data_IF_822817137835
#
_entry.id   IF_822817137835
#
_cell.length_a   1.000
_cell.length_b   1.000
_cell.length_c   1.000
_cell.angle_alpha   90.00
_cell.angle_beta   90.00
_cell.angle_gamma   90.00
#
_symmetry.space_group_name_H-M   'P 1'
#
loop_
_entity.id
_entity.type
_entity.pdbx_description
1 polymer ?
#
# COMPACT_ATOMS: atom_id res chain seq x y z
N UNK A 1 -24.16 51.91 20.35
CA UNK A 1 -23.88 51.93 18.84
C UNK A 1 -22.67 50.94 18.90
N UNK A 2 -23.66 49.50 18.80
CA UNK A 2 -22.06 48.34 19.15
C UNK A 2 -21.69 48.19 18.07
N UNK A 3 -20.35 47.96 16.93
CA UNK A 3 -20.63 47.95 16.15
C UNK A 3 -19.58 46.42 15.98
N UNK A 4 -20.29 45.51 15.68
CA UNK A 4 -20.11 44.66 15.48
C UNK A 4 -19.40 43.70 13.89
N UNK A 5 -17.92 43.88 14.23
CA UNK A 5 -16.84 43.36 12.92
C UNK A 5 -17.68 42.28 12.25
N UNK A 6 -17.92 41.49 11.11
CA UNK A 6 -18.16 40.62 10.85
C UNK A 6 -16.62 39.76 10.64
N UNK A 7 -17.37 38.52 11.57
CA UNK A 7 -16.59 37.17 11.76
C UNK A 7 -16.26 36.78 10.21
N UNK A 8 -14.75 36.26 10.46
CA UNK A 8 -13.99 35.56 9.32
C UNK A 8 -14.70 34.47 8.45
N UNK A 9 -15.23 34.65 7.12
CA UNK A 9 -15.39 33.55 6.67
C UNK A 9 -14.13 32.62 6.55
N UNK A 10 -14.41 31.71 7.03
CA UNK A 10 -13.96 30.10 6.78
C UNK A 10 -14.34 29.57 4.93
N UNK A 11 -13.15 30.00 4.68
CA UNK A 11 -13.02 29.16 3.28
C UNK A 11 -13.17 27.67 3.12
N UNK A 12 -13.90 26.96 3.23
CA UNK A 12 -13.98 25.47 3.50
C UNK A 12 -13.55 24.90 2.23
N UNK A 13 -11.96 24.59 1.90
CA UNK A 13 -11.90 23.91 0.99
C UNK A 13 -12.86 22.71 0.38
N UNK A 14 -13.21 22.59 -1.00
CA UNK A 14 -14.16 21.17 -0.96
C UNK A 14 -13.04 20.13 -1.14
N UNK A 15 -14.12 19.19 -0.25
CA UNK A 15 -13.70 17.92 0.59
C UNK A 15 -13.26 17.01 -0.76
N UNK A 16 -12.13 16.58 -1.49
CA UNK A 16 -11.93 16.00 -2.62
C UNK A 16 -12.35 14.70 -2.25
N UNK A 17 -13.48 13.63 -3.20
CA UNK A 17 -13.75 12.37 -2.48
C UNK A 17 -13.36 11.64 -3.95
N UNK A 18 -13.05 10.70 -3.26
CA UNK A 18 -13.01 9.26 -4.39
C UNK A 18 -13.81 8.00 -4.18
N UNK A 19 -14.68 7.60 -5.48
CA UNK A 19 -15.26 6.80 -5.17
C UNK A 19 -14.25 5.35 -5.63
N UNK A 20 -14.86 4.17 -4.98
CA UNK A 20 -14.39 2.74 -5.08
C UNK A 20 -15.09 2.13 -6.61
N UNK A 21 -14.48 1.88 -7.53
CA UNK A 21 -15.04 0.66 -8.22
C UNK A 21 -15.58 -0.35 -8.06
N UNK A 22 -14.80 -1.34 -6.78
CA UNK A 22 -15.11 -2.46 -6.26
C UNK A 22 -16.06 -2.39 -5.30
N UNK A 23 -16.51 -1.25 -4.52
CA UNK A 23 -17.38 -1.64 -3.59
C UNK A 23 -18.41 -0.33 -3.36
N UNK A 24 -18.05 0.64 -4.71
CA UNK A 24 -18.94 1.82 -4.59
C UNK A 24 -18.78 3.15 -3.37
N UNK A 25 -18.03 2.53 -2.77
CA UNK A 25 -17.59 3.57 -1.34
C UNK A 25 -16.71 5.06 -1.60
N UNK A 26 -17.14 5.60 -0.94
CA UNK A 26 -16.87 7.48 -0.95
C UNK A 26 -15.70 7.49 0.11
N UNK A 27 -14.38 7.83 -0.67
CA UNK A 27 -13.43 8.00 0.54
C UNK A 27 -13.14 9.15 0.48
N UNK A 28 -12.95 9.84 1.51
CA UNK A 28 -12.85 11.30 1.70
C UNK A 28 -10.83 11.32 1.50
N UNK A 29 -10.23 12.01 0.17
CA UNK A 29 -9.20 12.35 -0.14
C UNK A 29 -8.49 13.36 0.56
N UNK A 30 -8.85 13.55 1.75
CA UNK A 30 -8.22 15.11 2.72
C UNK A 30 -6.69 14.59 2.66
N UNK A 31 -5.93 13.31 2.73
CA UNK A 31 -4.99 13.13 3.06
C UNK A 31 -3.97 12.71 2.19
N UNK A 32 -4.67 12.23 0.99
CA UNK A 32 -3.72 12.14 -0.20
C UNK A 32 -3.79 10.39 -0.48
N UNK A 33 -3.00 10.06 -0.98
CA UNK A 33 -3.15 8.31 -1.35
C UNK A 33 -3.04 7.47 -0.17
N UNK A 34 -2.46 7.84 1.17
CA UNK A 34 -2.70 7.07 2.15
C UNK A 34 -4.02 6.65 2.21
N UNK A 35 -5.17 7.28 2.33
CA UNK A 35 -6.66 7.25 2.52
C UNK A 35 -7.13 6.18 1.73
N UNK A 36 -7.14 6.42 0.62
CA UNK A 36 -7.47 5.39 -0.80
C UNK A 36 -6.42 4.08 -0.68
N UNK A 37 -5.53 4.37 -0.26
CA UNK A 37 -4.51 2.88 0.02
C UNK A 37 -4.79 1.79 1.55
N UNK A 38 -5.08 2.91 1.90
CA UNK A 38 -5.83 2.13 3.65
C UNK A 38 -7.48 1.35 3.33
N UNK A 39 -8.33 1.79 2.34
CA UNK A 39 -9.15 1.88 1.66
C UNK A 39 -8.80 0.38 0.76
N UNK A 40 -7.78 0.09 -0.34
CA UNK A 40 -7.48 -0.65 -0.95
C UNK A 40 -7.18 -1.90 -0.29
N UNK A 41 -6.46 -1.72 0.83
CA UNK A 41 -5.80 -2.87 1.58
C UNK A 41 -7.02 -3.57 2.29
N UNK A 42 -8.93 -3.33 2.12
CA UNK A 42 -9.48 -3.92 2.89
C UNK A 42 -10.27 -4.87 1.65
N UNK A 43 -9.69 -4.76 0.45
CA UNK A 43 -9.98 -5.56 -0.70
C UNK A 43 -8.80 -6.92 -0.43
N UNK A 44 -7.61 -6.91 0.01
CA UNK A 44 -6.85 -7.64 0.43
C UNK A 44 -6.81 -8.21 1.29
N UNK A 45 -6.13 -9.57 1.53
CA UNK A 45 -5.66 -10.61 2.48
C UNK A 45 -4.53 -9.90 2.98
N UNK A 46 -3.65 -9.15 2.70
CA UNK A 46 -2.31 -8.98 2.92
C UNK A 46 -2.89 -7.71 3.19
N UNK A 47 -2.76 -7.61 5.49
CA UNK A 47 -2.55 -6.03 6.06
C UNK A 47 -1.56 -5.83 6.54
N UNK A 48 -1.43 -4.78 6.48
CA UNK A 48 -0.10 -3.91 7.24
C UNK A 48 0.72 -4.71 8.37
N UNK A 49 -0.68 -4.57 9.51
CA UNK A 49 -0.58 -4.74 11.14
C UNK A 49 -0.51 -6.44 11.38
N UNK A 50 0.40 -6.64 11.75
CA UNK A 50 0.38 -8.21 12.40
C UNK A 50 0.53 -8.18 14.30
N UNK A 51 -0.43 -8.64 14.75
CA UNK A 51 -0.32 -8.92 15.96
C UNK A 51 0.99 -9.39 16.56
N UNK A 52 1.81 -9.16 17.79
CA UNK A 52 2.56 -10.15 17.81
C UNK A 52 2.37 -11.40 18.60
N UNK A 53 1.23 -11.62 19.19
CA UNK A 53 0.50 -12.36 19.91
C UNK A 53 0.08 -13.65 19.37
N UNK A 54 -0.76 -12.94 18.34
CA UNK A 54 -1.52 -14.40 17.09
C UNK A 54 -1.68 -13.88 16.08
N UNK A 55 -2.39 -14.47 15.37
CA UNK A 55 -2.73 -14.52 13.33
C UNK A 55 -3.29 -13.42 13.42
N UNK A 56 -3.89 -12.58 13.94
CA UNK A 56 -4.90 -11.51 13.96
C UNK A 56 -3.73 -10.04 13.15
N UNK A 57 -4.25 -9.81 12.07
CA UNK A 57 -4.04 -8.80 11.10
C UNK A 57 -5.09 -7.50 10.87
N UNK A 58 -4.68 -6.56 10.90
CA UNK A 58 -4.97 -5.24 10.85
C UNK A 58 -4.36 -3.77 9.44
N UNK A 59 -5.62 -2.92 8.94
CA UNK A 59 -4.73 -2.16 8.24
C UNK A 59 -4.37 -0.94 9.08
N UNK A 60 -4.91 -0.44 9.95
CA UNK A 60 -4.24 0.55 10.90
C UNK A 60 -3.98 0.37 12.09
N UNK A 61 -2.83 0.98 12.97
CA UNK A 61 -2.27 0.23 14.23
C UNK A 61 -3.12 0.80 15.17
N UNK A 62 -4.60 1.75 15.06
CA UNK A 62 -5.45 1.48 16.63
C UNK A 62 -5.74 0.62 16.47
N UNK A 63 -6.41 -0.21 15.15
CA UNK A 63 -7.18 -0.89 15.53
C UNK A 63 -6.69 -2.39 15.73
N UNK A 64 -5.33 -2.54 15.51
CA UNK A 64 -4.30 -3.30 16.41
C UNK A 64 -4.36 -2.96 18.16
N UNK A 65 -4.33 -1.97 18.10
CA UNK A 65 -4.17 -1.89 19.66
C UNK A 65 -5.57 -2.09 20.23
N UNK A 66 -6.49 -1.69 19.50
CA UNK A 66 -8.09 -2.15 20.41
C UNK A 66 -7.95 -3.81 20.26
N UNK A 67 -7.73 -4.55 19.56
CA UNK A 67 -7.54 -5.80 19.52
C UNK A 67 -6.30 -6.10 21.18
N UNK A 68 -5.32 -5.82 21.15
CA UNK A 68 -4.51 -6.10 22.31
C UNK A 68 -4.89 -6.13 23.24
N UNK A 69 -5.95 -4.56 23.64
CA UNK A 69 -6.67 -4.61 24.90
C UNK A 69 -7.73 -5.56 24.80
N UNK A 70 -8.32 -5.96 24.20
CA UNK A 70 -9.40 -7.14 24.09
C UNK A 70 -9.52 -8.43 23.81
N UNK A 71 -8.32 -8.72 23.37
CA UNK A 71 -8.10 -10.12 22.61
C UNK A 71 -6.68 -10.66 23.80
N UNK A 72 -5.53 -9.47 24.22
CA UNK A 72 -4.49 -10.07 24.97
C UNK A 72 -4.46 -9.63 26.52
N UNK A 73 -5.88 -9.34 26.87
CA UNK A 73 -5.49 -8.39 28.73
C UNK A 73 -4.94 -7.22 28.58
N UNK A 74 -4.38 -6.41 27.83
CA UNK A 74 -3.46 -5.09 27.40
C UNK A 74 -1.90 -5.90 27.78
N UNK A 75 -1.98 -6.52 27.67
CA UNK A 75 -0.31 -7.27 27.21
C UNK A 75 0.48 -6.23 26.25
N UNK A 76 1.81 -5.83 27.07
CA UNK A 76 2.11 -4.48 26.22
C UNK A 76 2.89 -5.39 25.37
N UNK A 77 2.26 -5.80 24.05
CA UNK A 77 2.66 -5.90 22.95
C UNK A 77 2.08 -4.73 21.84
N UNK A 78 3.44 -4.44 21.21
CA UNK A 78 3.65 -4.08 20.42
C UNK A 78 3.20 -4.36 18.98
N UNK A 79 2.34 -3.85 17.71
CA UNK A 79 2.15 -3.90 16.34
C UNK A 79 3.45 -3.83 15.68
N UNK A 80 3.64 -5.49 15.25
CA UNK A 80 4.36 -5.67 14.01
C UNK A 80 4.32 -4.92 12.75
N UNK A 81 4.59 -3.96 12.13
CA UNK A 81 4.56 -3.51 10.79
C UNK A 81 5.05 -4.05 9.56
N UNK A 82 4.16 -4.97 8.93
CA UNK A 82 4.68 -5.55 7.66
C UNK A 82 5.39 -5.28 6.55
N UNK A 83 5.18 -3.64 6.52
CA UNK A 83 5.36 -2.71 5.51
C UNK A 83 6.68 -2.96 4.56
N UNK A 84 6.56 -3.81 3.42
CA UNK A 84 7.78 -4.00 2.22
C UNK A 84 7.29 -3.77 1.00
N UNK A 85 8.17 -3.93 0.49
CA UNK A 85 7.87 -3.12 -1.29
C UNK A 85 6.91 -4.19 -2.16
N UNK A 86 6.94 -5.08 -1.66
CA UNK A 86 6.38 -6.45 -2.45
C UNK A 86 4.69 -6.21 -1.85
N UNK A 87 4.57 -6.34 -0.71
CA UNK A 87 3.23 -5.68 -0.08
C UNK A 87 2.76 -4.20 -0.52
N UNK A 88 3.80 -3.36 -0.56
CA UNK A 88 3.32 -1.97 -1.20
C UNK A 88 2.69 -1.76 -2.44
N UNK A 89 3.79 -3.01 -3.82
CA UNK A 89 3.33 -3.21 -4.87
C UNK A 89 2.02 -3.66 -4.79
N UNK A 90 1.53 -4.43 -3.86
CA UNK A 90 -0.09 -4.92 -3.96
C UNK A 90 -0.85 -3.96 -3.75
N UNK A 91 -0.43 -3.73 -2.16
CA UNK A 91 -1.67 -2.08 -2.24
C UNK A 91 -1.72 -1.30 -3.31
N UNK A 92 -0.90 -0.99 -3.54
CA UNK A 92 -0.29 -0.26 -4.86
C UNK A 92 -1.17 -0.37 -6.05
N UNK A 93 -1.37 -1.79 -6.47
CA UNK A 93 -2.40 -2.44 -7.89
C UNK A 93 -3.66 -2.34 -6.75
N UNK A 94 -3.98 -2.43 -6.04
CA UNK A 94 -5.46 -2.70 -5.60
C UNK A 94 -6.06 -1.28 -5.13
N UNK A 95 -5.26 -0.08 -5.17
CA UNK A 95 -5.51 1.16 -5.40
C UNK A 95 -5.50 1.48 -6.16
N UNK A 96 -5.09 1.19 -7.56
CA UNK A 96 -5.21 1.50 -9.10
C UNK A 96 -6.39 0.61 -9.38
N UNK A 97 -6.56 -0.53 -8.78
CA UNK A 97 -8.20 -1.36 -9.51
C UNK A 97 -9.19 -0.23 -8.62
N UNK A 98 -9.33 0.03 -7.50
CA UNK A 98 -10.32 0.61 -6.52
C UNK A 98 -10.00 2.21 -6.87
N UNK A 99 -9.34 2.59 -8.05
CA UNK A 99 -9.19 4.31 -8.59
C UNK A 99 -9.11 4.37 -9.52
N UNK A 100 -9.30 3.81 -10.25
CA UNK A 100 -9.72 3.85 -11.94
C UNK A 100 -9.66 5.39 -12.08
N UNK A 101 -8.09 6.20 -12.60
CA UNK A 101 -8.27 7.97 -12.24
C UNK A 101 -8.06 8.31 -11.08
N UNK A 102 -7.18 8.15 -9.95
CA UNK A 102 -6.69 8.78 -8.91
C UNK A 102 -5.18 9.03 -9.60
N UNK A 103 -4.90 9.77 -10.51
CA UNK A 103 -3.72 10.41 -11.57
C UNK A 103 -2.72 11.15 -10.11
N UNK A 104 -2.68 11.07 -9.12
CA UNK A 104 -2.01 11.54 -7.94
C UNK A 104 0.12 10.96 -9.02
N UNK A 105 0.52 11.68 -10.49
CA UNK A 105 1.74 11.95 -10.86
C UNK A 105 2.84 12.28 -9.53
N UNK A 106 2.97 11.57 -8.67
CA UNK A 106 3.91 12.26 -7.86
C UNK A 106 5.57 12.39 -8.19
N UNK A 107 5.68 13.72 -8.84
CA UNK A 107 6.98 13.84 -9.50
C UNK A 107 7.51 13.82 -8.97
N UNK A 108 8.32 12.28 -8.81
CA UNK A 108 10.02 12.40 -8.34
C UNK A 108 10.57 11.82 -8.99
N UNK A 109 11.52 13.14 -9.49
CA UNK A 109 12.87 13.05 -10.32
C UNK A 109 13.19 11.95 -9.77
N UNK A 110 13.44 10.52 -10.07
CA UNK A 110 14.65 9.78 -9.49
C UNK A 110 15.18 10.10 -10.62
N UNK A 111 16.55 10.00 -10.80
CA UNK A 111 17.74 9.29 -12.18
C UNK A 111 16.72 7.90 -12.32
N UNK A 112 16.45 8.26 -14.04
CA UNK A 112 16.59 6.79 -14.36
C UNK A 112 17.54 5.91 -14.35
N UNK A 113 17.00 4.65 -13.76
CA UNK A 113 18.11 3.77 -13.58
C UNK A 113 17.63 3.59 -15.06
N UNK A 114 18.76 2.98 -15.84
CA UNK A 114 18.78 2.52 -17.25
C UNK A 114 18.84 1.21 -17.07
N UNK A 115 19.11 0.72 -16.09
CA UNK A 115 19.39 -1.00 -16.12
C UNK A 115 18.56 -1.82 -15.76
N UNK A 116 18.15 -2.75 -16.64
CA UNK A 116 17.26 -3.80 -17.00
C UNK A 116 17.41 -5.03 -16.12
N UNK A 117 16.18 -6.00 -15.62
CA UNK A 117 16.46 -7.34 -15.22
C UNK A 117 15.38 -7.90 -15.77
N UNK A 118 15.68 -8.91 -16.41
CA UNK A 118 14.77 -9.76 -17.30
C UNK A 118 14.37 -10.33 -16.23
N UNK A 119 12.90 -10.71 -16.00
CA UNK A 119 12.01 -11.83 -15.30
C UNK A 119 12.11 -13.19 -16.03
N UNK A 120 12.65 -14.11 -15.17
CA UNK A 120 13.10 -15.46 -15.45
C UNK A 120 11.48 -16.01 -15.76
N UNK A 121 10.65 -15.85 -15.70
CA UNK A 121 9.48 -16.61 -15.70
C UNK A 121 8.74 -16.22 -17.22
N UNK A 122 8.49 -14.65 -17.34
CA UNK A 122 8.28 -14.53 -18.59
C UNK A 122 9.02 -13.51 -19.60
N UNK A 123 10.33 -13.96 -18.88
CA UNK A 123 11.48 -13.34 -20.22
C UNK A 123 11.17 -10.94 -20.50
N UNK A 124 10.33 -10.81 -19.80
CA UNK A 124 9.94 -9.21 -19.88
C UNK A 124 11.02 -8.58 -19.15
N UNK A 125 11.90 -7.74 -19.74
CA UNK A 125 12.49 -6.91 -19.10
C UNK A 125 11.86 -5.27 -18.08
N UNK A 126 12.42 -5.36 -16.97
CA UNK A 126 11.65 -4.36 -16.08
C UNK A 126 13.10 -3.78 -15.75
N UNK A 127 12.59 -2.20 -15.11
CA UNK A 127 13.72 -1.76 -13.93
C UNK A 127 14.34 -2.20 -13.11
N UNK A 128 15.00 -2.20 -13.04
CA UNK A 128 15.90 -3.23 -12.00
C UNK A 128 15.66 -2.97 -10.24
N UNK A 129 15.15 -1.51 -10.04
CA UNK A 129 14.94 -1.10 -8.80
C UNK A 129 13.81 -1.84 -8.79
N UNK A 130 13.65 -1.73 -6.96
CA UNK A 130 12.92 -3.21 -6.20
C UNK A 130 11.11 -2.99 -6.43
N UNK A 131 11.22 -1.71 -6.34
CA UNK A 131 9.86 -1.33 -6.84
C UNK A 131 8.99 -1.46 -7.97
N UNK A 132 10.19 -1.79 -8.85
CA UNK A 132 9.29 -1.64 -10.25
C UNK A 132 9.39 -3.42 -10.45
N UNK A 133 10.48 -4.01 -9.78
CA UNK A 133 10.54 -5.39 -9.95
C UNK A 133 9.31 -6.17 -9.49
N UNK A 134 8.85 -5.74 -7.33
CA UNK A 134 7.88 -6.21 -7.27
C UNK A 134 6.64 -5.75 -7.65
N UNK A 135 6.81 -4.73 -8.71
CA UNK A 135 5.40 -4.45 -9.19
C UNK A 135 4.98 -4.96 -10.41
N UNK A 136 6.04 -5.56 -11.38
CA UNK A 136 5.74 -6.44 -12.13
C UNK A 136 5.49 -7.85 -11.36
N UNK A 137 6.28 -8.29 -10.49
CA UNK A 137 5.82 -9.77 -9.80
C UNK A 137 4.34 -9.96 -9.41
N UNK A 138 3.77 -9.26 -8.64
CA UNK A 138 2.12 -8.48 -8.35
C UNK A 138 1.76 -8.26 -9.47
N UNK A 139 1.79 -7.64 -10.49
CA UNK A 139 0.52 -7.09 -11.30
C UNK A 139 0.72 -8.52 -12.64
N UNK A 140 1.77 -9.26 -12.51
CA UNK A 140 1.59 -10.09 -13.86
C UNK A 140 1.80 -11.43 -13.42
N UNK A 141 1.95 -12.16 -12.05
CA UNK A 141 2.44 -13.37 -11.25
C UNK A 141 1.91 -13.14 -9.98
N UNK A 142 0.83 -12.66 -9.65
CA UNK A 142 0.00 -12.26 -8.45
C UNK A 142 -0.98 -13.63 -7.81
N UNK A 143 -1.36 -14.28 -8.76
CA UNK A 143 -2.01 -15.71 -8.76
C UNK A 143 -1.48 -16.32 -8.50
N UNK A 144 0.15 -16.54 -7.84
CA UNK A 144 0.92 -17.88 -7.52
C UNK A 144 0.99 -17.88 -6.43
N UNK A 145 0.32 -17.28 -5.28
CA UNK A 145 0.71 -17.20 -3.76
C UNK A 145 1.86 -16.82 -2.96
N UNK A 146 1.92 -15.64 -3.90
CA UNK A 146 3.23 -15.28 -3.30
C UNK A 146 3.69 -15.04 -2.16
N UNK A 147 5.16 -15.16 -1.54
CA UNK A 147 5.22 -15.37 0.40
C UNK A 147 5.53 -13.79 0.39
N UNK A 148 4.61 -12.65 0.59
CA UNK A 148 4.52 -11.64 1.11
C UNK A 148 5.27 -11.19 2.40
N UNK A 149 5.66 -12.38 3.02
CA UNK A 149 6.55 -12.55 4.50
C UNK A 149 8.10 -12.58 4.24
N UNK A 150 8.86 -13.30 3.00
CA UNK A 150 9.66 -12.68 2.09
C UNK A 150 10.25 -12.63 0.29
N UNK A 151 10.05 -11.24 0.93
CA UNK A 151 10.35 -10.52 -0.10
C UNK A 151 11.29 -10.62 -1.34
N UNK A 152 12.73 -10.98 -0.17
CA UNK A 152 13.74 -11.37 -1.47
C UNK A 152 13.78 -12.61 -2.01
N UNK A 153 13.24 -13.86 -0.96
CA UNK A 153 13.52 -15.17 -1.68
C UNK A 153 11.79 -14.98 -3.14
N UNK A 154 10.62 -14.19 -2.84
CA UNK A 154 9.69 -14.14 -3.98
C UNK A 154 10.88 -13.00 -5.16
N UNK A 155 11.61 -12.20 -4.85
CA UNK A 155 12.71 -11.16 -5.78
C UNK A 155 13.55 -12.40 -6.47
N UNK A 156 13.84 -13.06 -5.87
CA UNK A 156 15.17 -14.17 -6.46
C UNK A 156 14.15 -14.90 -7.34
N UNK A 157 13.08 -15.64 -6.88
CA UNK A 157 12.57 -16.69 -7.72
C UNK A 157 12.18 -15.99 -8.97
N UNK A 158 11.44 -14.59 -9.05
CA UNK A 158 11.41 -14.33 -10.56
C UNK A 158 12.85 -13.42 -11.17
N UNK A 159 13.56 -13.06 -10.28
CA UNK A 159 14.92 -12.11 -11.31
C UNK A 159 16.04 -12.73 -10.10
N UNK A 160 16.23 -14.20 -10.33
CA UNK A 160 17.49 -14.71 -10.34
C UNK A 160 18.92 -13.83 -10.19
N UNK A 161 19.65 -13.80 -9.57
CA UNK A 161 21.20 -13.07 -9.28
C UNK A 161 21.80 -14.33 -10.39
N UNK A 162 21.93 -13.30 -11.57
CA UNK A 162 23.53 -14.40 -12.53
C UNK A 162 24.54 -14.34 -11.63
N UNK A 163 24.41 -16.01 -10.83
CA UNK A 163 25.67 -16.73 -10.02
C UNK A 163 26.34 -17.16 -11.29
N UNK A 164 27.08 -16.72 -11.94
CA UNK A 164 28.34 -17.11 -12.69
C UNK A 164 28.26 -18.70 -13.21
N UNK A 165 28.38 -18.95 -14.21
CA UNK A 165 28.80 -20.05 -15.08
C UNK A 165 29.09 -21.31 -14.31
#
# INVERSE_FOLDING_TARGET
MISISPSSVVDSKPKEVAKCTECSSLIINTNGRRNLMNHAMLHCAEKRFKCSLCAHTSVQPRKLNYHFNHSHAGSAAEPIDLKNDLREALWEQWTKKCFLNSGTDEKRSKKVDTRQSQCGVCAKNVSSDDRSLFAHIVDEHSEENLDYDDPQGVKNDYFPSSSSR
#
